data_IF_796610815590
#
_entry.id   IF_796610815590
#
_cell.length_a   1.000
_cell.length_b   1.000
_cell.length_c   1.000
_cell.angle_alpha   90.00
_cell.angle_beta   90.00
_cell.angle_gamma   90.00
#
_symmetry.space_group_name_H-M   'P 1'
#
loop_
_entity.id
_entity.type
_entity.pdbx_description
1 polymer ?
#
# COMPACT_ATOMS: atom_id res chain seq x y z
N UNK A 1 1.71 2.66 15.05
CA UNK A 1 0.81 3.21 13.93
C UNK A 1 1.34 2.60 12.51
N UNK A 2 3.01 3.29 12.48
CA UNK A 2 2.85 2.75 11.09
C UNK A 2 3.07 1.61 10.20
N UNK A 3 3.70 0.26 10.94
CA UNK A 3 3.56 -0.71 10.28
C UNK A 3 2.12 -1.73 10.52
N UNK A 4 1.40 -1.38 11.78
CA UNK A 4 0.27 -1.90 11.51
C UNK A 4 -0.43 -1.73 10.42
N UNK A 5 -0.49 -0.40 10.43
CA UNK A 5 -1.36 0.62 9.34
C UNK A 5 -1.01 -0.63 8.06
N UNK A 6 0.33 -0.94 7.60
CA UNK A 6 0.93 -1.40 6.32
C UNK A 6 0.78 -2.35 6.18
N UNK A 7 1.09 -3.61 6.98
CA UNK A 7 0.46 -4.72 7.46
C UNK A 7 -0.75 -4.80 6.64
N UNK A 8 -1.76 -3.88 6.79
CA UNK A 8 -3.04 -4.32 6.50
C UNK A 8 -3.81 -4.25 5.12
N UNK A 9 -3.06 -3.48 4.49
CA UNK A 9 -3.02 -3.31 2.89
C UNK A 9 -2.49 -4.56 2.25
N UNK A 10 -3.43 -5.57 1.58
CA UNK A 10 -3.07 -6.45 1.03
C UNK A 10 -2.00 -6.58 0.05
N UNK A 11 -1.55 -5.64 -0.86
CA UNK A 11 -0.29 -5.47 -1.41
C UNK A 11 0.21 -5.27 -0.82
N UNK A 12 1.06 -5.73 -0.15
CA UNK A 12 2.13 -5.62 1.42
C UNK A 12 2.27 -7.08 2.18
N UNK A 13 3.30 -7.61 1.63
CA UNK A 13 3.38 -9.05 2.16
C UNK A 13 4.04 -8.48 3.21
N UNK A 14 5.20 -7.84 3.47
CA UNK A 14 6.05 -7.59 5.19
C UNK A 14 6.68 -6.25 4.70
N UNK A 15 6.47 -5.18 6.16
CA UNK A 15 6.82 -3.61 6.06
C UNK A 15 8.58 -4.23 5.85
N UNK A 16 8.92 -3.56 5.65
CA UNK A 16 10.67 -2.98 6.23
C UNK A 16 10.67 -1.69 7.24
N UNK A 17 11.49 -2.76 8.11
CA UNK A 17 11.80 -1.50 9.12
C UNK A 17 13.14 -1.19 9.70
N UNK A 18 13.33 -0.08 9.64
CA UNK A 18 14.83 0.02 10.63
C UNK A 18 14.79 0.62 11.86
N UNK A 19 15.20 0.44 12.61
CA UNK A 19 15.37 0.95 13.82
C UNK A 19 17.11 0.93 14.68
N UNK A 20 17.05 2.66 14.41
CA UNK A 20 18.56 2.21 15.36
C UNK A 20 18.80 2.37 16.83
N UNK A 21 18.10 3.05 17.51
CA UNK A 21 17.98 2.97 18.81
C UNK A 21 16.78 1.71 19.10
N UNK A 22 17.20 0.73 20.41
CA UNK A 22 16.30 -0.86 20.95
C UNK A 22 14.71 0.03 21.11
N UNK A 23 14.19 1.47 21.48
CA UNK A 23 13.32 1.62 21.64
C UNK A 23 12.53 1.99 20.83
N UNK A 24 13.12 2.37 19.17
CA UNK A 24 12.41 2.56 18.16
C UNK A 24 11.89 1.12 17.22
N UNK A 25 12.47 -0.11 17.87
CA UNK A 25 12.53 -1.47 17.40
C UNK A 25 10.99 -1.70 18.70
N UNK A 26 11.11 -1.39 19.87
CA UNK A 26 9.83 -1.74 20.60
C UNK A 26 8.90 -1.07 20.33
N UNK A 27 8.86 0.27 19.74
CA UNK A 27 7.96 0.65 19.28
C UNK A 27 7.32 0.43 17.80
N UNK A 28 7.49 -0.32 17.12
CA UNK A 28 7.61 -0.63 15.57
C UNK A 28 6.67 -2.39 16.06
N UNK A 29 7.60 -2.67 17.17
CA UNK A 29 6.88 -3.94 17.95
C UNK A 29 5.47 -3.69 18.19
N UNK A 30 5.28 -2.74 19.10
CA UNK A 30 4.16 -2.55 20.07
C UNK A 30 2.61 -2.18 19.03
N UNK A 31 3.29 -1.34 17.80
CA UNK A 31 2.62 -0.59 16.91
C UNK A 31 1.26 -1.85 16.47
N UNK A 32 1.93 -3.41 16.24
CA UNK A 32 1.02 -4.39 15.99
C UNK A 32 0.23 -4.90 16.84
N UNK A 33 0.15 -4.29 17.57
CA UNK A 33 -0.86 -4.35 18.69
C UNK A 33 -2.38 -3.41 19.14
N UNK A 34 -2.20 -3.01 17.77
CA UNK A 34 -3.11 -1.62 17.46
C UNK A 34 -4.00 -1.97 16.91
N UNK A 35 -5.39 -1.83 17.47
CA UNK A 35 -6.57 -2.38 16.62
C UNK A 35 -7.63 -0.91 16.00
N UNK A 36 -7.75 -1.28 14.78
CA UNK A 36 -8.29 -0.10 14.37
C UNK A 36 -9.59 -0.81 14.29
N UNK A 37 -10.93 0.53 14.59
CA UNK A 37 -12.19 0.64 14.38
C UNK A 37 -12.40 0.26 12.80
N UNK A 38 -13.53 -0.76 12.84
CA UNK A 38 -14.01 -0.65 11.27
C UNK A 38 -13.84 0.57 10.35
N UNK A 39 -14.01 1.71 11.32
CA UNK A 39 -14.62 3.14 10.10
C UNK A 39 -13.25 3.80 10.07
N UNK A 40 -12.11 3.29 11.13
CA UNK A 40 -10.87 3.99 10.80
C UNK A 40 -10.29 3.69 9.17
N UNK A 41 -10.04 2.22 9.06
CA UNK A 41 -9.23 2.01 7.16
C UNK A 41 -9.91 2.86 6.38
N UNK A 42 -11.17 3.47 6.17
CA UNK A 42 -11.91 3.75 5.00
C UNK A 42 -11.55 5.20 5.48
N UNK A 43 -11.23 5.61 6.28
CA UNK A 43 -10.63 6.99 6.60
C UNK A 43 -9.59 7.26 6.34
N UNK A 44 -8.30 6.57 6.37
CA UNK A 44 -7.25 6.86 6.57
C UNK A 44 -6.74 6.41 5.32
N UNK A 45 -7.92 5.40 4.03
CA UNK A 45 -7.50 5.44 2.82
C UNK A 45 -7.75 6.82 1.91
N UNK A 46 -8.78 7.42 2.99
CA UNK A 46 -9.18 8.42 1.88
C UNK A 46 -8.67 9.70 2.10
N UNK A 47 -7.97 9.99 3.08
CA UNK A 47 -6.82 10.94 3.24
C UNK A 47 -5.00 10.75 2.99
N UNK A 48 -5.27 9.75 2.99
CA UNK A 48 -3.71 9.44 1.95
C UNK A 48 -4.14 8.67 0.47
N UNK A 49 -5.06 8.62 -0.28
CA UNK A 49 -5.39 8.96 -1.62
C UNK A 49 -4.95 10.07 -2.22
N UNK A 50 -3.50 9.53 -3.09
CA UNK A 50 -3.33 10.97 -4.16
C UNK A 50 -3.37 10.21 -5.12
N UNK A 51 -3.55 11.54 -6.17
CA UNK A 51 -3.57 10.89 -7.85
C UNK A 51 -2.56 10.21 -8.53
N UNK A 52 -2.68 9.79 -9.12
CA UNK A 52 -1.38 9.25 -10.15
C UNK A 52 -0.77 10.33 -10.70
N UNK A 53 -1.21 11.16 -11.00
CA UNK A 53 -0.60 11.75 -11.66
C UNK A 53 0.24 11.46 -13.30
N UNK A 54 1.41 12.31 -13.80
CA UNK A 54 2.12 12.30 -15.20
C UNK A 54 3.32 11.40 -14.13
N UNK A 55 4.08 10.31 -14.57
CA UNK A 55 3.14 9.16 -16.22
C UNK A 55 2.37 8.02 -16.03
N UNK A 56 2.29 7.98 -14.38
CA UNK A 56 1.53 7.12 -14.23
C UNK A 56 0.28 6.77 -14.60
N UNK A 57 -0.41 7.78 -14.43
CA UNK A 57 -1.84 8.11 -15.31
C UNK A 57 -1.77 7.42 -16.79
N UNK A 58 -1.22 7.61 -17.44
CA UNK A 58 -1.16 7.56 -19.03
C UNK A 58 -0.77 5.94 -19.43
N UNK A 59 0.48 5.39 -18.17
CA UNK A 59 0.72 4.48 -18.39
C UNK A 59 -0.49 2.97 -17.73
N UNK A 60 -1.42 3.74 -16.97
CA UNK A 60 -2.65 2.52 -16.50
C UNK A 60 -3.52 3.62 -17.35
N UNK A 61 -3.22 4.19 -18.40
CA UNK A 61 -3.99 4.20 -19.59
C UNK A 61 -4.30 2.85 -20.23
N UNK A 62 -5.98 1.94 -20.63
CA UNK A 62 -5.81 1.43 -21.60
C UNK A 62 -5.16 1.08 -22.84
N UNK A 63 -5.25 1.76 -23.59
CA UNK A 63 -4.09 2.03 -24.85
C UNK A 63 -2.55 1.40 -24.37
N UNK A 64 -2.12 2.45 -23.31
CA UNK A 64 -0.71 1.84 -23.19
C UNK A 64 -0.61 0.56 -22.11
N UNK A 65 -1.37 0.28 -21.93
CA UNK A 65 -1.75 -1.51 -21.22
C UNK A 65 -1.75 -2.61 -22.52
N UNK A 66 -2.56 -2.01 -23.61
CA UNK A 66 -2.45 -3.01 -24.70
C UNK A 66 -1.21 -3.20 -25.28
N UNK A 67 -0.78 -1.81 -25.41
CA UNK A 67 0.93 -1.61 -25.73
C UNK A 67 1.42 -2.31 -25.60
N UNK A 68 1.90 -2.42 -24.32
CA UNK A 68 2.57 -3.06 -23.58
C UNK A 68 2.69 -4.95 -23.36
N UNK A 69 1.19 -5.03 -23.26
CA UNK A 69 1.24 -6.72 -23.30
C UNK A 69 1.42 -6.89 -24.56
N UNK A 70 1.72 -6.27 -25.38
CA UNK A 70 1.84 -6.91 -27.13
C UNK A 70 0.42 -7.51 -27.47
N UNK A 71 -1.06 -7.35 -27.26
CA UNK A 71 -2.20 -7.94 -27.06
C UNK A 71 -2.86 -9.24 -26.60
N UNK A 72 -1.52 -9.37 -25.05
CA UNK A 72 -1.99 -10.52 -24.78
C UNK A 72 -3.13 -10.22 -23.31
N UNK A 73 -4.57 -11.01 -23.40
CA UNK A 73 -4.56 -10.53 -22.32
C UNK A 73 -4.09 -11.25 -20.74
N UNK A 74 -3.72 -10.33 -19.83
CA UNK A 74 -3.15 -10.68 -18.72
C UNK A 74 -4.26 -10.40 -17.48
N UNK A 75 -5.02 -11.90 -17.04
CA UNK A 75 -5.82 -11.68 -15.82
C UNK A 75 -5.03 -11.44 -14.71
N UNK A 76 -5.59 -10.40 -14.21
CA UNK A 76 -5.31 -10.00 -12.53
C UNK A 76 -5.88 -10.60 -11.83
N UNK A 77 -4.94 -11.35 -10.72
CA UNK A 77 -4.71 -12.44 -9.92
C UNK A 77 -5.54 -11.28 -8.99
N UNK A 78 -6.69 -11.81 -8.17
CA UNK A 78 -7.09 -11.26 -6.90
C UNK A 78 -6.82 -11.67 -5.81
#
# INVERSE_FOLDING_TARGET
MGPAWTLRNPGVTAPLIGARPSAQLEDNLGALEVDFTASQPARLDRVGAVDLGYPHAALAGEHMRNTTAGGLTIETRR
#
